data_IF_184159119264
#
_entry.id   IF_184159119264
#
_cell.length_a   1.000
_cell.length_b   1.000
_cell.length_c   1.000
_cell.angle_alpha   90.00
_cell.angle_beta   90.00
_cell.angle_gamma   90.00
#
_symmetry.space_group_name_H-M   'P 1'
#
loop_
_entity.id
_entity.type
_entity.pdbx_description
1 polymer ?
#
# COMPACT_ATOMS: atom_id res chain seq x y z
N UNK A 1 1.75 -20.89 -31.29
CA UNK A 1 1.10 -19.71 -31.55
C UNK A 1 1.24 -18.78 -32.31
N UNK A 2 0.80 -18.68 -34.12
CA UNK A 2 1.38 -18.13 -35.13
C UNK A 2 1.25 -16.56 -34.68
N UNK A 3 2.65 -15.81 -35.03
CA UNK A 3 2.45 -14.66 -35.25
C UNK A 3 2.12 -13.65 -36.12
N UNK A 4 0.97 -13.01 -36.06
CA UNK A 4 0.98 -12.77 -37.44
C UNK A 4 1.27 -11.19 -37.58
N UNK A 5 2.36 -11.11 -38.17
CA UNK A 5 3.37 -10.15 -38.85
C UNK A 5 2.29 -8.68 -38.86
N UNK A 6 2.88 -7.79 -39.24
CA UNK A 6 2.79 -6.27 -39.03
C UNK A 6 2.49 -6.01 -40.64
N UNK A 7 1.84 -7.22 -41.57
CA UNK A 7 1.26 -7.51 -43.20
C UNK A 7 0.39 -8.52 -43.01
N UNK A 8 -0.24 -8.97 -41.72
CA UNK A 8 -1.01 -10.40 -41.88
C UNK A 8 -0.54 -11.37 -42.47
N UNK A 9 0.61 -11.68 -42.64
CA UNK A 9 1.61 -13.24 -42.90
C UNK A 9 1.61 -13.50 -41.68
N UNK A 10 2.01 -15.27 -41.93
CA UNK A 10 1.94 -16.00 -41.07
C UNK A 10 3.55 -15.85 -40.84
N UNK A 11 4.56 -15.62 -39.63
CA UNK A 11 5.98 -15.52 -39.94
C UNK A 11 6.25 -16.60 -38.99
N UNK A 12 7.69 -17.19 -39.25
CA UNK A 12 8.15 -18.10 -38.60
C UNK A 12 8.56 -17.29 -36.97
N UNK A 13 8.12 -18.26 -35.91
CA UNK A 13 8.08 -17.66 -34.55
C UNK A 13 8.93 -18.28 -33.79
N UNK A 14 10.11 -18.23 -32.64
CA UNK A 14 10.33 -19.21 -31.80
C UNK A 14 9.49 -18.88 -30.13
N UNK A 15 8.86 -18.91 -29.45
CA UNK A 15 8.44 -18.47 -28.12
C UNK A 15 9.09 -19.08 -26.85
N UNK A 16 9.63 -17.76 -26.12
CA UNK A 16 10.58 -18.44 -25.23
C UNK A 16 9.38 -18.21 -23.78
N UNK A 17 9.70 -19.12 -23.16
CA UNK A 17 8.57 -18.55 -22.09
C UNK A 17 9.55 -18.66 -20.65
N UNK A 18 9.46 -17.51 -20.00
CA UNK A 18 10.44 -17.54 -18.43
C UNK A 18 9.20 -17.43 -17.18
N UNK A 19 9.99 -18.24 -16.76
CA UNK A 19 9.37 -18.68 -15.19
C UNK A 19 10.03 -18.05 -14.05
N UNK A 20 9.56 -17.04 -13.27
CA UNK A 20 10.32 -16.83 -12.11
C UNK A 20 9.99 -17.72 -11.07
N UNK A 21 11.58 -17.83 -10.29
CA UNK A 21 11.43 -18.96 -9.09
C UNK A 21 10.42 -18.30 -8.21
N UNK A 22 10.14 -19.46 -7.20
CA UNK A 22 9.45 -19.07 -5.56
C UNK A 22 10.79 -17.99 -4.89
N UNK A 23 9.23 -16.60 -4.54
CA UNK A 23 10.39 -15.93 -3.80
C UNK A 23 10.98 -14.86 -4.82
N UNK A 24 11.16 -14.50 -5.91
CA UNK A 24 11.79 -14.22 -6.74
C UNK A 24 10.56 -13.00 -6.87
N UNK A 25 11.11 -11.57 -7.34
CA UNK A 25 10.17 -10.56 -7.29
C UNK A 25 10.22 -10.59 -9.05
N UNK A 26 8.99 -10.27 -9.14
CA UNK A 26 8.50 -10.47 -10.50
C UNK A 26 8.88 -9.27 -11.71
N UNK A 27 9.00 -8.51 -10.93
CA UNK A 27 9.79 -6.76 -11.91
C UNK A 27 11.47 -7.30 -11.66
N UNK A 28 11.74 -7.39 -11.19
CA UNK A 28 13.23 -7.60 -11.04
C UNK A 28 13.68 -8.73 -12.24
N UNK A 29 13.26 -9.79 -12.14
CA UNK A 29 13.40 -10.97 -12.71
C UNK A 29 12.83 -10.39 -14.35
N UNK A 30 11.53 -9.68 -14.85
CA UNK A 30 11.86 -9.11 -16.22
C UNK A 30 12.47 -7.76 -16.41
N UNK A 31 12.97 -6.91 -15.99
CA UNK A 31 13.96 -6.40 -16.13
C UNK A 31 15.43 -6.71 -16.32
N UNK A 32 15.72 -7.71 -15.98
CA UNK A 32 17.26 -8.33 -15.62
C UNK A 32 16.70 -9.17 -17.37
N UNK A 33 15.86 -9.91 -17.54
CA UNK A 33 15.55 -10.22 -18.55
C UNK A 33 15.47 -9.35 -19.95
N UNK A 34 15.09 -8.58 -19.51
CA UNK A 34 14.97 -7.30 -21.03
C UNK A 34 16.38 -6.61 -21.22
N UNK A 35 17.04 -6.26 -20.06
CA UNK A 35 18.28 -6.37 -19.87
C UNK A 35 19.53 -6.79 -21.04
N UNK A 36 18.80 -8.15 -20.19
CA UNK A 36 20.01 -9.30 -20.80
C UNK A 36 19.86 -9.20 -22.19
N UNK A 37 18.39 -9.27 -22.28
CA UNK A 37 18.09 -9.37 -24.28
C UNK A 37 18.46 -8.35 -24.82
N UNK A 38 18.33 -7.04 -24.28
CA UNK A 38 19.54 -5.97 -25.21
C UNK A 38 20.44 -5.53 -24.85
N UNK A 39 21.54 -6.33 -24.00
CA UNK A 39 22.93 -6.57 -24.68
C UNK A 39 23.28 -7.98 -25.62
N UNK A 40 22.09 -8.67 -26.14
CA UNK A 40 22.53 -9.86 -27.28
C UNK A 40 22.16 -9.29 -28.14
N UNK A 41 21.41 -7.96 -28.74
CA UNK A 41 21.06 -7.06 -29.33
C UNK A 41 22.38 -6.74 -30.31
N UNK A 42 22.48 -6.99 -31.65
CA UNK A 42 23.85 -6.66 -32.11
C UNK A 42 24.85 -8.06 -32.18
N UNK A 43 25.13 -9.12 -31.93
CA UNK A 43 25.53 -9.79 -31.70
C UNK A 43 25.13 -11.34 -31.96
N UNK A 44 24.62 -11.61 -30.95
CA UNK A 44 23.81 -12.89 -31.17
C UNK A 44 22.51 -13.38 -31.55
N UNK A 45 21.90 -11.71 -31.71
CA UNK A 45 20.41 -11.53 -31.97
C UNK A 45 20.68 -10.51 -33.74
N UNK A 46 21.00 -11.32 -34.71
CA UNK A 46 21.13 -10.28 -35.77
C UNK A 46 19.88 -9.55 -36.31
N UNK A 47 20.15 -8.12 -37.07
CA UNK A 47 18.63 -7.28 -36.92
C UNK A 47 17.37 -7.93 -37.58
N UNK A 48 17.54 -8.83 -38.57
CA UNK A 48 16.46 -9.74 -39.15
C UNK A 48 15.49 -10.00 -37.95
N UNK A 49 16.28 -10.12 -36.55
CA UNK A 49 15.41 -10.90 -35.85
C UNK A 49 14.63 -10.09 -34.62
N UNK A 50 13.48 -10.29 -34.69
CA UNK A 50 12.09 -8.81 -34.16
C UNK A 50 11.97 -9.85 -32.64
N UNK A 51 12.48 -9.38 -31.94
CA UNK A 51 11.63 -9.75 -30.25
C UNK A 51 10.56 -9.17 -29.57
N UNK A 52 9.68 -9.81 -29.57
CA UNK A 52 8.36 -9.29 -29.19
C UNK A 52 7.98 -9.94 -27.74
N UNK A 53 7.71 -9.03 -26.99
CA UNK A 53 7.18 -9.36 -25.70
C UNK A 53 5.18 -9.57 -26.02
N UNK A 54 5.01 -10.97 -25.47
CA UNK A 54 3.56 -11.08 -26.41
C UNK A 54 3.03 -11.63 -24.61
N UNK A 55 3.56 -12.20 -23.34
CA UNK A 55 3.11 -11.83 -22.06
C UNK A 55 3.97 -11.30 -20.91
N UNK A 56 3.73 -9.81 -20.36
CA UNK A 56 4.71 -9.48 -19.57
C UNK A 56 3.64 -9.14 -17.99
N UNK A 57 3.61 -10.12 -17.19
CA UNK A 57 2.96 -10.46 -15.68
C UNK A 57 4.13 -9.93 -14.47
N UNK A 58 5.02 -9.17 -15.20
CA UNK A 58 5.77 -8.14 -14.27
C UNK A 58 5.63 -6.75 -14.47
N UNK A 59 5.33 -6.00 -15.75
CA UNK A 59 4.93 -4.75 -15.45
C UNK A 59 3.17 -4.82 -15.78
N UNK A 60 2.18 -5.97 -15.61
CA UNK A 60 1.16 -5.84 -15.21
C UNK A 60 0.90 -5.87 -13.36
N UNK A 61 1.51 -6.89 -12.71
CA UNK A 61 1.85 -6.38 -11.52
C UNK A 61 2.60 -5.08 -11.17
N UNK A 62 3.61 -3.92 -12.06
CA UNK A 62 3.93 -3.24 -11.14
C UNK A 62 2.63 -1.90 -11.54
N UNK A 63 2.13 -1.94 -12.60
CA UNK A 63 0.83 -1.56 -13.10
C UNK A 63 -0.13 -1.54 -11.93
N UNK A 64 -0.38 -2.20 -11.64
CA UNK A 64 -1.65 -3.16 -10.26
C UNK A 64 -1.24 -2.62 -9.41
N UNK A 65 -0.16 -2.43 -8.51
CA UNK A 65 0.42 -2.03 -7.72
C UNK A 65 0.61 -0.92 -7.71
N UNK A 66 1.00 0.12 -8.21
CA UNK A 66 1.34 1.94 -8.69
C UNK A 66 -0.39 2.26 -8.36
N UNK A 67 -1.23 1.76 -9.37
CA UNK A 67 -2.50 1.92 -8.88
C UNK A 67 -3.32 1.88 -7.91
N UNK A 68 -3.01 0.75 -7.31
CA UNK A 68 -3.96 0.29 -6.16
C UNK A 68 -2.89 1.66 -5.01
N UNK A 69 -1.85 1.94 -4.88
CA UNK A 69 -0.75 2.94 -4.03
C UNK A 69 -1.50 4.09 -3.82
N UNK A 70 -1.48 4.60 -5.78
CA UNK A 70 -2.35 5.79 -5.56
C UNK A 70 -3.65 5.70 -5.17
N UNK A 71 -4.45 4.70 -5.62
CA UNK A 71 -5.95 4.92 -4.69
C UNK A 71 -6.01 5.06 -3.32
N UNK A 72 -4.87 4.29 -2.69
CA UNK A 72 -4.27 4.03 -1.03
C UNK A 72 -4.55 5.90 -0.48
N UNK A 73 -3.18 6.57 -1.71
CA UNK A 73 -2.73 7.55 -1.02
C UNK A 73 -4.16 8.46 -1.21
N UNK A 74 -4.78 8.47 -2.43
CA UNK A 74 -6.24 9.52 -2.57
C UNK A 74 -7.01 9.08 -1.40
N UNK A 75 -7.45 7.96 -1.08
CA UNK A 75 -7.94 7.60 0.23
C UNK A 75 -7.24 8.47 1.40
N UNK A 76 -6.25 8.14 1.98
CA UNK A 76 -6.07 8.65 3.16
C UNK A 76 -5.94 9.84 2.74
N UNK A 77 -5.66 10.94 1.73
CA UNK A 77 -5.21 11.99 1.68
C UNK A 77 -7.14 12.40 2.04
N UNK A 78 -7.91 12.16 1.26
CA UNK A 78 -9.66 12.36 1.29
C UNK A 78 -10.25 12.27 2.73
N UNK A 79 -9.66 11.09 3.31
CA UNK A 79 -9.78 11.00 4.75
C UNK A 79 -9.28 12.02 6.02
N UNK A 80 -8.32 12.07 5.73
CA UNK A 80 -7.28 13.09 6.51
C UNK A 80 -7.92 14.72 6.06
N UNK A 81 -8.51 15.14 5.13
CA UNK A 81 -9.12 16.53 4.51
C UNK A 81 -10.80 16.18 5.31
N UNK A 82 -11.49 15.34 5.02
CA UNK A 82 -12.64 15.51 5.85
C UNK A 82 -12.57 15.78 7.40
N UNK A 83 -11.71 14.81 8.30
CA UNK A 83 -11.36 14.72 9.56
C UNK A 83 -10.71 16.23 9.86
N UNK A 84 -10.09 17.38 9.12
CA UNK A 84 -9.87 18.53 9.06
C UNK A 84 -10.48 19.34 9.08
N UNK A 85 -11.53 19.00 8.08
CA UNK A 85 -13.01 19.95 7.79
C UNK A 85 -13.93 20.15 9.34
N UNK A 86 -13.94 18.43 9.54
CA UNK A 86 -15.13 17.94 10.37
C UNK A 86 -14.55 18.26 11.81
N UNK A 87 -13.11 17.96 12.45
CA UNK A 87 -12.83 17.85 13.68
C UNK A 87 -12.00 19.36 13.80
N UNK A 88 -11.37 20.25 12.79
CA UNK A 88 -10.43 21.09 13.32
C UNK A 88 -9.06 20.98 13.28
N UNK A 89 -8.68 21.74 13.07
CA UNK A 89 -6.81 21.91 13.24
C UNK A 89 -6.08 20.96 13.59
N UNK A 90 -6.28 21.01 15.25
CA UNK A 90 -5.36 20.32 16.23
C UNK A 90 -5.95 18.62 16.34
N UNK A 91 -6.81 18.41 15.85
CA UNK A 91 -7.59 16.63 15.91
C UNK A 91 -7.08 16.24 14.73
N UNK A 92 -7.41 16.70 13.48
CA UNK A 92 -6.49 16.43 12.74
C UNK A 92 -5.02 16.09 12.50
N UNK A 93 -4.48 17.12 13.04
CA UNK A 93 -3.26 16.24 13.20
C UNK A 93 -2.52 15.72 13.94
N UNK A 94 -3.27 14.91 14.93
CA UNK A 94 -3.07 13.35 15.64
C UNK A 94 -3.70 12.49 14.51
N UNK A 95 -4.65 12.63 14.09
CA UNK A 95 -4.87 11.29 12.86
C UNK A 95 -4.00 11.12 12.18
N UNK A 96 -3.52 12.10 11.78
CA UNK A 96 -2.70 12.42 10.15
C UNK A 96 -0.93 11.84 11.10
N UNK A 97 -0.81 12.21 12.17
CA UNK A 97 0.43 11.32 12.60
C UNK A 97 0.29 10.00 12.73
N UNK A 98 -1.03 9.48 13.30
CA UNK A 98 -1.47 7.79 13.53
C UNK A 98 -1.30 6.98 12.38
N UNK A 99 -2.10 7.59 11.23
CA UNK A 99 -2.44 6.36 10.30
C UNK A 99 -0.80 5.91 9.34
N UNK A 100 -0.11 7.35 9.31
CA UNK A 100 1.19 7.12 8.42
C UNK A 100 2.01 6.42 9.37
N UNK A 101 2.16 6.76 10.55
CA UNK A 101 2.82 6.07 12.42
C UNK A 101 2.59 4.12 12.06
N UNK A 102 1.43 3.85 12.04
CA UNK A 102 0.89 2.61 12.05
C UNK A 102 0.92 1.56 10.82
N UNK A 103 0.92 2.14 9.80
CA UNK A 103 1.33 1.94 8.21
C UNK A 103 2.81 1.36 8.21
N UNK A 104 3.67 2.76 8.61
CA UNK A 104 5.27 2.01 8.72
C UNK A 104 5.58 1.04 9.79
N UNK A 105 5.11 1.23 10.70
CA UNK A 105 4.99 0.35 11.81
C UNK A 105 4.80 -1.53 11.57
N UNK A 106 3.54 -1.53 10.45
CA UNK A 106 3.48 -2.99 10.15
C UNK A 106 4.19 -3.50 9.10
N UNK A 107 4.23 -1.61 7.66
CA UNK A 107 5.38 -2.63 7.14
C UNK A 107 6.65 -2.67 8.03
N UNK A 108 7.41 -2.51 8.94
CA UNK A 108 8.36 -2.59 8.86
C UNK A 108 8.36 -3.92 9.85
N UNK A 109 7.76 -4.31 10.29
CA UNK A 109 7.25 -5.81 10.92
C UNK A 109 7.70 -6.60 9.62
N UNK A 110 6.65 -6.46 8.85
CA UNK A 110 6.34 -7.14 7.43
C UNK A 110 7.60 -7.67 6.97
N UNK A 111 8.60 -6.52 6.90
CA UNK A 111 10.28 -6.30 6.65
C UNK A 111 11.15 -7.28 7.18
N UNK A 112 10.85 -7.61 8.55
CA UNK A 112 11.73 -7.84 9.73
C UNK A 112 11.17 -9.99 9.66
N UNK A 113 9.92 -10.20 9.02
CA UNK A 113 9.36 -11.46 8.95
C UNK A 113 9.61 -11.92 7.69
N UNK A 114 10.51 -11.11 6.64
CA UNK A 114 10.41 -11.26 5.49
C UNK A 114 9.12 -11.49 4.68
N UNK A 115 8.12 -10.85 5.03
CA UNK A 115 6.66 -11.33 3.95
C UNK A 115 6.46 -10.68 2.93
N UNK A 116 6.44 -11.31 1.57
CA UNK A 116 6.84 -10.27 0.54
C UNK A 116 4.89 -9.48 0.41
N UNK A 117 4.64 -8.07 0.02
CA UNK A 117 3.65 -7.05 -0.24
C UNK A 117 2.86 -7.88 -1.85
N UNK A 118 1.40 -8.61 -1.65
CA UNK A 118 1.16 -8.83 -2.42
C UNK A 118 -0.61 -9.05 -2.47
N UNK A 119 -1.42 -8.97 -3.60
CA UNK A 119 -2.92 -8.25 -3.64
C UNK A 119 -3.60 -8.59 -2.32
N UNK A 120 -3.21 -10.31 -2.15
CA UNK A 120 -3.94 -10.67 -0.49
C UNK A 120 -3.59 -9.74 0.86
N UNK A 121 -2.64 -9.66 1.04
CA UNK A 121 -1.33 -8.75 2.15
C UNK A 121 -1.97 -7.69 2.04
N UNK A 122 -2.05 -6.84 0.60
CA UNK A 122 -2.19 -5.47 0.46
C UNK A 122 -3.99 -5.27 1.26
N UNK A 123 -4.64 -6.34 0.84
CA UNK A 123 -6.17 -6.17 0.81
C UNK A 123 -6.12 -5.95 2.59
N UNK A 124 -5.72 -7.20 3.18
CA UNK A 124 -5.69 -7.56 4.70
C UNK A 124 -4.95 -6.16 5.12
N UNK A 125 -4.02 -5.41 4.84
CA UNK A 125 -3.18 -4.13 5.37
C UNK A 125 -4.56 -3.00 5.29
N UNK A 126 -4.95 -3.07 4.54
CA UNK A 126 -6.03 -1.77 4.03
C UNK A 126 -7.34 -1.93 5.16
N UNK A 127 -7.79 -3.53 5.48
CA UNK A 127 -8.70 -3.37 5.70
C UNK A 127 -8.51 -3.52 7.33
N UNK A 128 -7.11 -4.34 7.60
CA UNK A 128 -6.74 -4.33 8.79
C UNK A 128 -6.86 -2.58 9.78
N UNK A 129 -6.15 -1.40 8.81
CA UNK A 129 -5.68 -0.41 9.08
C UNK A 129 -6.66 0.66 9.16
N UNK A 130 -8.27 0.36 8.62
CA UNK A 130 -9.68 0.67 8.90
C UNK A 130 -9.86 0.00 10.36
N UNK A 131 -9.78 -0.77 10.39
CA UNK A 131 -10.49 -1.53 11.91
C UNK A 131 -9.61 -0.79 13.27
N UNK A 132 -8.19 -0.79 12.91
CA UNK A 132 -7.12 -0.19 13.85
C UNK A 132 -7.16 1.28 13.97
N UNK A 133 -7.27 1.89 12.75
CA UNK A 133 -7.45 3.37 13.39
C UNK A 133 -8.76 3.93 13.66
N UNK A 134 -9.54 3.19 13.62
CA UNK A 134 -11.01 3.87 14.21
C UNK A 134 -11.30 3.94 15.83
N UNK A 135 -10.37 2.90 16.26
CA UNK A 135 -10.44 2.69 17.70
C UNK A 135 -9.30 3.79 18.48
N UNK A 136 -8.21 4.18 17.39
CA UNK A 136 -7.53 5.48 17.64
C UNK A 136 -8.04 6.53 17.54
N UNK A 137 -8.73 6.82 16.52
CA UNK A 137 -9.54 7.75 16.51
C UNK A 137 -10.62 8.44 17.36
N UNK A 138 -11.28 7.20 18.04
CA UNK A 138 -12.26 7.83 19.43
C UNK A 138 -11.42 7.91 20.21
N UNK A 139 -10.69 7.39 20.67
CA UNK A 139 -9.76 7.80 22.14
C UNK A 139 -9.04 9.03 21.73
N UNK A 140 -8.44 9.65 20.57
CA UNK A 140 -8.36 10.92 20.43
C UNK A 140 -9.55 11.49 20.49
N UNK A 141 -10.50 11.98 19.72
CA UNK A 141 -11.63 12.92 19.91
C UNK A 141 -12.27 12.54 21.22
N UNK A 142 -12.24 11.25 22.22
CA UNK A 142 -12.70 11.71 23.00
C UNK A 142 -11.60 12.20 24.38
N UNK A 143 -10.40 12.23 24.59
CA UNK A 143 -9.52 12.89 24.40
C UNK A 143 -10.08 14.64 24.62
N UNK A 144 -9.86 14.74 23.74
CA UNK A 144 -10.03 16.08 23.25
C UNK A 144 -11.66 16.81 23.38
N UNK A 145 -12.80 15.98 23.50
CA UNK A 145 -14.21 15.78 23.86
C UNK A 145 -13.64 16.23 25.84
N UNK A 146 -13.15 15.94 25.90
CA UNK A 146 -12.49 15.95 27.59
C UNK A 146 -12.03 17.33 28.03
N UNK A 147 -11.35 17.63 27.23
CA UNK A 147 -10.32 18.97 27.27
C UNK A 147 -11.67 20.33 27.21
N UNK A 148 -12.23 19.87 26.28
CA UNK A 148 -13.26 20.83 25.71
C UNK A 148 -14.74 21.01 27.39
N UNK A 149 -14.35 20.19 28.21
CA UNK A 149 -15.85 20.04 28.72
C UNK A 149 -15.76 21.26 30.07
N UNK A 150 -16.53 21.74 30.74
CA UNK A 150 -16.54 22.92 31.45
C UNK A 150 -15.68 22.04 33.29
N UNK A 151 -14.77 23.03 33.11
CA UNK A 151 -13.94 22.19 34.48
C UNK A 151 -13.04 21.75 34.20
N UNK A 152 -12.83 21.06 32.63
CA UNK A 152 -11.42 20.26 32.41
C UNK A 152 -10.11 21.29 32.28
N UNK A 153 -10.40 22.52 32.77
CA UNK A 153 -9.13 23.75 33.10
C UNK A 153 -8.90 23.76 34.24
N UNK A 154 -9.71 22.96 35.23
CA UNK A 154 -9.12 22.83 36.45
C UNK A 154 -8.61 21.69 36.97
N UNK A 155 -8.48 20.62 35.79
CA UNK A 155 -7.51 19.24 36.04
C UNK A 155 -5.98 19.46 35.32
N UNK A 156 -4.78 18.59 35.58
CA UNK A 156 -4.39 18.30 34.80
C UNK A 156 -4.57 17.58 33.72
N UNK A 157 -3.87 17.68 32.49
CA UNK A 157 -4.28 16.99 31.27
C UNK A 157 -4.08 15.56 31.37
N UNK A 158 -2.94 15.08 32.20
CA UNK A 158 -3.26 13.88 32.28
C UNK A 158 -4.07 13.00 32.91
N UNK A 159 -4.75 13.53 33.88
CA UNK A 159 -6.41 13.12 34.74
C UNK A 159 -7.11 13.31 33.55
N UNK A 160 -7.61 14.53 33.15
CA UNK A 160 -8.50 14.51 31.80
C UNK A 160 -8.61 13.42 30.88
N UNK A 161 -6.75 12.96 30.50
CA UNK A 161 -6.79 12.17 29.47
C UNK A 161 -7.16 11.06 30.23
N UNK A 162 -6.68 10.30 31.08
CA UNK A 162 -7.39 9.10 31.93
C UNK A 162 -8.51 8.81 32.02
N UNK A 163 -9.58 9.83 32.48
CA UNK A 163 -11.10 10.00 32.95
C UNK A 163 -11.61 9.38 31.18
N UNK A 164 -10.97 10.66 30.36
CA UNK A 164 -11.48 10.02 28.40
C UNK A 164 -11.49 8.72 28.10
N UNK A 165 -10.04 8.17 28.66
CA UNK A 165 -9.97 7.24 27.96
C UNK A 165 -10.41 6.17 28.95
N UNK A 166 -10.40 5.82 30.22
CA UNK A 166 -11.59 4.95 30.79
C UNK A 166 -13.06 4.55 30.44
N UNK A 167 -13.45 6.19 29.81
CA UNK A 167 -14.68 6.02 29.53
C UNK A 167 -15.01 5.16 28.21
N UNK A 168 -14.30 4.98 27.34
CA UNK A 168 -13.73 4.40 25.59
C UNK A 168 -12.89 3.03 25.98
N UNK A 169 -12.39 2.99 26.94
CA UNK A 169 -10.96 1.85 26.87
C UNK A 169 -11.61 0.35 26.50
N UNK A 170 -12.74 0.36 27.57
CA UNK A 170 -13.67 -0.93 27.94
C UNK A 170 -14.32 -0.71 26.16
N UNK A 171 -15.05 -0.76 26.14
CA UNK A 171 -15.86 -0.49 24.22
C UNK A 171 -14.63 -0.84 23.58
N UNK A 172 -13.45 -0.12 23.15
CA UNK A 172 -12.52 -0.01 22.16
C UNK A 172 -11.59 -1.85 22.10
N UNK A 173 -11.64 -2.33 23.51
CA UNK A 173 -10.81 -3.18 23.67
C UNK A 173 -11.40 -4.13 23.58
N UNK A 174 -12.98 -4.76 23.51
CA UNK A 174 -13.85 -5.75 23.29
C UNK A 174 -14.00 -6.01 21.36
N UNK A 175 -13.57 -4.54 20.95
CA UNK A 175 -13.50 -4.40 19.63
C UNK A 175 -12.53 -4.51 18.84
N UNK A 176 -11.46 -4.79 19.30
CA UNK A 176 -10.40 -5.38 18.59
C UNK A 176 -9.76 -7.28 18.84
#
# INVERSE_FOLDING_TARGET
MLHLGNTGAPEAAVTLSLAKRPGANAIDVVNTVLAKVDTLRGTLLPDDVTVTITRDYGHTAAEKSNELLLHMGIAVFGVALLILFFLGWRESLVVLLAIPSTLALTLLVFYLYGYTLNRITLFALIFSIGILVDDAIVVVENIVRHVRLPGAEKKPLMQVALEAVDEVGNPTILAT
#
